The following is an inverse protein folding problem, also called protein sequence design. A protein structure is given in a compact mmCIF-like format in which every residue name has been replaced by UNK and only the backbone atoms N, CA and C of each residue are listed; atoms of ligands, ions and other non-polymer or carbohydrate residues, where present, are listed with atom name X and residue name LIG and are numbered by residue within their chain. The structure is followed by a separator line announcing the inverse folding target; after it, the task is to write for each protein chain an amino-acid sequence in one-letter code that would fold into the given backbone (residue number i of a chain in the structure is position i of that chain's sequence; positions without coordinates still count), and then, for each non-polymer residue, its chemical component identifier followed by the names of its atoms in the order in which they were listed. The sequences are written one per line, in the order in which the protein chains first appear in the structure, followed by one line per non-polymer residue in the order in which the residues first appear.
data_IF_256349005667
#
_entry.id   IF_256349005667
#
_cell.length_a   1.000
_cell.length_b   1.000
_cell.length_c   1.000
_cell.angle_alpha   90.00
_cell.angle_beta   90.00
_cell.angle_gamma   90.00
#
_symmetry.space_group_name_H-M   'P 1'
#
loop_
_entity.id
_entity.type
_entity.pdbx_description
1 polymer ?
#
# COMPACT_ATOMS: atom_id res chain seq x y z
N UNK A 1 8.33 11.12 -9.28
CA UNK A 1 9.52 11.44 -8.44
C UNK A 1 10.92 11.95 -9.77
N UNK A 2 12.26 12.17 -9.07
CA UNK A 2 13.04 12.10 -10.38
C UNK A 2 13.60 10.45 -10.35
N UNK A 3 13.87 10.15 -11.47
CA UNK A 3 14.96 8.61 -11.88
C UNK A 3 16.19 8.58 -10.49
N UNK A 4 16.41 9.31 -10.17
CA UNK A 4 17.81 8.85 -9.46
C UNK A 4 17.19 8.54 -8.00
N UNK A 5 15.92 9.59 -7.51
CA UNK A 5 15.53 8.65 -6.29
C UNK A 5 14.75 7.68 -6.01
N UNK A 6 13.94 7.68 -7.61
CA UNK A 6 13.17 5.95 -7.31
C UNK A 6 14.25 5.10 -7.75
N UNK A 7 15.07 4.98 -8.22
CA UNK A 7 15.79 3.84 -8.26
C UNK A 7 16.59 3.54 -6.59
N UNK A 8 17.27 4.34 -5.72
CA UNK A 8 17.16 4.19 -4.46
C UNK A 8 16.23 3.38 -3.73
N UNK A 9 14.98 4.09 -3.65
CA UNK A 9 14.17 3.53 -3.08
C UNK A 9 13.81 1.87 -3.78
N UNK A 10 13.74 2.21 -4.79
CA UNK A 10 13.32 0.82 -5.65
C UNK A 10 14.67 -0.04 -4.66
N UNK A 11 15.76 0.17 -4.60
CA UNK A 11 17.28 -0.57 -4.40
C UNK A 11 16.73 -0.71 -2.68
N UNK A 12 16.26 -0.02 -2.16
CA UNK A 12 16.25 0.30 -0.83
C UNK A 12 15.27 -0.75 -0.53
N UNK A 13 14.13 -0.52 -1.07
CA UNK A 13 12.64 -1.80 -0.72
C UNK A 13 12.80 -3.03 -1.03
N UNK A 14 13.74 -2.94 -2.19
CA UNK A 14 13.93 -4.75 -2.52
C UNK A 14 14.59 -5.22 -1.57
N UNK A 15 15.81 -4.51 -0.86
CA UNK A 15 16.24 -5.14 0.05
C UNK A 15 15.75 -5.59 1.42
N UNK A 16 14.73 -4.90 2.04
CA UNK A 16 13.33 -5.14 2.88
C UNK A 16 12.35 -6.04 2.83
N UNK A 17 12.01 -5.63 1.42
CA UNK A 17 10.80 -6.69 1.05
C UNK A 17 10.97 -8.03 1.18
N UNK A 18 10.02 -8.92 1.91
CA UNK A 18 10.51 -10.53 1.62
C UNK A 18 9.52 -10.84 0.83
N UNK A 19 8.32 -10.51 0.18
CA UNK A 19 7.53 -10.77 -0.53
C UNK A 19 7.79 -10.17 -2.34
N UNK A 20 8.51 -9.75 -2.58
CA UNK A 20 8.65 -8.87 -3.96
C UNK A 20 9.69 -8.91 -4.46
N UNK A 21 10.03 -9.42 -5.52
CA UNK A 21 11.60 -9.13 -6.23
C UNK A 21 11.48 -7.73 -6.54
N UNK A 22 12.57 -7.31 -7.32
CA UNK A 22 13.09 -6.06 -7.85
C UNK A 22 11.76 -5.46 -8.45
N UNK A 23 12.06 -6.07 -10.08
CA UNK A 23 11.20 -6.02 -10.54
C UNK A 23 9.57 -5.21 -10.29
N UNK A 24 9.01 -6.19 -9.45
CA UNK A 24 7.32 -6.02 -9.04
C UNK A 24 7.60 -4.95 -7.61
N UNK A 25 8.62 -4.67 -7.13
CA UNK A 25 9.32 -3.30 -6.41
C UNK A 25 8.42 -2.55 -7.63
N UNK A 26 9.72 -1.80 -8.17
CA UNK A 26 9.64 -1.41 -9.43
C UNK A 26 8.17 -0.89 -9.96
N UNK A 27 7.63 -1.52 -10.42
CA UNK A 27 6.04 -2.02 -10.32
C UNK A 27 5.60 -1.10 -9.83
N UNK A 28 5.54 -1.19 -8.83
CA UNK A 28 4.67 -1.10 -7.26
C UNK A 28 5.13 0.41 -7.12
N UNK A 29 6.19 0.63 -6.90
CA UNK A 29 7.00 2.44 -6.78
C UNK A 29 6.15 2.94 -8.15
N UNK A 30 6.25 2.76 -9.49
CA UNK A 30 5.88 3.47 -10.33
C UNK A 30 3.92 3.56 -10.54
N UNK A 31 3.36 2.32 -10.13
CA UNK A 31 2.02 2.31 -9.83
C UNK A 31 1.88 3.30 -8.36
N UNK A 32 2.08 3.76 -7.76
CA UNK A 32 2.02 4.40 -6.58
C UNK A 32 1.99 6.61 -6.93
N UNK A 33 3.55 6.39 -7.47
CA UNK A 33 3.62 7.76 -8.73
C UNK A 33 2.16 8.12 -9.14
N UNK A 34 1.68 6.98 -9.63
CA UNK A 34 0.50 7.01 -11.11
C UNK A 34 -0.78 7.54 -10.17
N UNK A 35 -0.98 6.91 -8.75
CA UNK A 35 -2.49 7.00 -8.18
C UNK A 35 -1.43 8.05 -6.98
N UNK A 36 -0.45 8.88 -6.91
CA UNK A 36 -0.49 10.03 -6.22
C UNK A 36 0.08 11.13 -7.34
N UNK A 37 -0.18 10.91 -8.64
CA UNK A 37 -0.55 11.75 -9.72
C UNK A 37 -1.89 12.35 -9.56
N UNK A 38 -2.54 11.21 -9.84
CA UNK A 38 -4.48 10.85 -10.15
C UNK A 38 -4.96 11.78 -8.83
N UNK A 39 -4.38 11.53 -7.49
CA UNK A 39 -4.97 12.25 -6.57
C UNK A 39 -4.40 13.54 -6.67
N UNK A 40 -5.44 14.39 -6.85
CA UNK A 40 -5.22 15.93 -6.76
C UNK A 40 -5.64 16.14 -5.24
N UNK A 41 -4.38 15.53 -4.27
CA UNK A 41 -4.79 15.72 -2.91
C UNK A 41 -3.97 16.77 -2.26
N UNK A 42 -4.33 17.45 -1.61
CA UNK A 42 -3.57 18.37 -0.63
C UNK A 42 -2.29 17.95 0.36
N UNK A 43 -1.70 16.39 -0.27
CA UNK A 43 -0.67 15.99 0.17
C UNK A 43 0.47 15.88 -0.45
N UNK A 44 0.54 16.43 -1.26
CA UNK A 44 1.63 16.73 -2.76
C UNK A 44 3.07 16.38 -2.50
N UNK A 45 3.35 15.21 -2.51
CA UNK A 45 5.18 14.70 -1.95
C UNK A 45 4.64 13.60 -0.82
N UNK A 46 3.34 13.82 -0.13
CA UNK A 46 3.72 12.51 1.20
C UNK A 46 3.29 11.01 1.24
N UNK A 47 2.18 10.98 0.21
CA UNK A 47 1.51 10.18 -0.36
C UNK A 47 0.24 10.25 -1.22
N UNK A 48 -0.55 9.21 -0.33
CA UNK A 48 -1.97 9.22 -1.40
C UNK A 48 -3.11 9.16 -0.09
N UNK A 49 -3.88 9.85 0.03
CA UNK A 49 -4.95 10.01 1.20
C UNK A 49 -6.15 8.63 1.33
N UNK A 50 -7.01 8.46 2.17
CA UNK A 50 -7.84 7.31 2.42
C UNK A 50 -8.62 7.48 0.68
N UNK A 51 -9.29 7.92 0.63
CA UNK A 51 -9.97 7.58 -0.85
C UNK A 51 -9.01 7.49 -1.93
N UNK A 52 -8.49 7.52 -2.19
CA UNK A 52 -7.56 6.98 -3.52
C UNK A 52 -6.96 5.61 -3.00
N UNK A 53 -6.49 5.49 -1.76
CA UNK A 53 -6.78 3.81 -1.65
C UNK A 53 -7.93 3.22 -1.56
N UNK A 54 -8.50 3.37 -1.23
CA UNK A 54 -9.77 2.64 -1.06
C UNK A 54 -10.83 2.47 -2.73
N UNK A 55 -10.52 4.04 -3.51
CA UNK A 55 -10.98 3.88 -4.74
C UNK A 55 -9.80 2.76 -5.26
N UNK A 56 -8.65 2.51 -5.39
CA UNK A 56 -7.98 1.72 -5.27
C UNK A 56 -7.95 -0.07 -5.57
N UNK A 57 -8.43 0.08 -4.30
CA UNK A 57 -8.63 -1.35 -3.73
C UNK A 57 -9.79 -2.03 -4.50
N UNK A 58 -10.94 -1.20 -4.14
CA UNK A 58 -11.97 -1.66 -4.55
C UNK A 58 -12.19 -1.67 -5.82
N UNK A 59 -11.68 -0.99 -6.99
CA UNK A 59 -10.99 -1.53 -8.31
C UNK A 59 -10.62 -2.34 -8.76
N UNK A 60 -9.36 -2.81 -7.95
CA UNK A 60 -8.20 -3.78 -8.03
C UNK A 60 -8.87 -4.87 -7.62
N UNK A 61 -9.36 -5.20 -6.05
CA UNK A 61 -9.77 -6.40 -5.69
C UNK A 61 -11.05 -6.98 -5.21
N UNK A 62 -12.37 -5.54 -5.56
CA UNK A 62 -13.27 -5.82 -5.25
C UNK A 62 -13.69 -5.23 -4.34
N UNK A 63 -12.92 -4.99 -3.24
CA UNK A 63 -13.09 -4.99 -2.04
C UNK A 63 -13.97 -3.72 -1.85
N UNK A 64 -15.61 -4.06 -1.47
CA UNK A 64 -16.43 -2.75 -1.35
C UNK A 64 -17.22 -2.39 -0.18
N UNK A 65 -16.40 -3.23 1.10
CA UNK A 65 -17.13 -3.26 2.44
C UNK A 65 -15.56 -2.14 2.98
N UNK A 66 -16.57 -1.03 3.32
CA UNK A 66 -16.15 0.57 3.76
C UNK A 66 -15.65 0.09 5.55
N UNK A 67 -15.93 -0.67 6.22
CA UNK A 67 -15.34 -1.05 7.66
C UNK A 67 -14.09 -1.88 7.04
N UNK A 68 -14.12 -2.48 6.35
CA UNK A 68 -12.71 -3.96 6.29
C UNK A 68 -11.94 -2.77 5.16
N UNK A 69 -11.86 -1.99 3.89
CA UNK A 69 -11.10 -0.84 3.77
C UNK A 69 -10.39 0.30 4.48
N UNK A 70 -11.52 0.42 5.19
CA UNK A 70 -11.11 1.40 6.43
C UNK A 70 -9.83 0.78 7.47
N UNK A 71 -9.95 -0.94 7.65
CA UNK A 71 -9.30 -1.55 8.59
C UNK A 71 -7.85 -2.02 8.08
N UNK A 72 -7.85 -1.64 6.57
CA UNK A 72 -6.79 -2.26 5.70
C UNK A 72 -5.95 -0.99 5.08
N UNK A 73 -6.78 0.37 5.20
CA UNK A 73 -6.39 1.27 5.63
C UNK A 73 -5.27 2.03 6.63
N UNK A 74 -5.99 1.10 8.06
CA UNK A 74 -5.38 1.56 9.00
C UNK A 74 -4.16 0.56 9.37
N UNK A 75 -4.40 -0.27 8.71
CA UNK A 75 -3.31 -1.31 8.76
C UNK A 75 -1.59 -0.86 7.91
N UNK A 76 -2.34 -0.24 7.00
CA UNK A 76 -1.10 0.28 5.99
C UNK A 76 -0.65 1.23 6.24
N UNK A 77 -1.12 2.39 7.04
CA UNK A 77 -1.00 3.70 7.92
C UNK A 77 -0.22 3.50 9.36
N UNK A 78 0.93 2.71 9.17
CA UNK A 78 1.31 2.72 10.64
C UNK A 78 2.46 3.81 11.16
N UNK A 79 2.63 4.79 10.04
CA UNK A 79 3.04 6.14 10.51
C UNK A 79 1.95 6.64 11.13
N UNK A 80 0.76 6.51 10.90
CA UNK A 80 -0.79 7.26 11.40
C UNK A 80 -0.78 8.90 10.77
N UNK A 81 -0.29 8.72 9.40
CA UNK A 81 0.01 10.38 9.12
C UNK A 81 -1.07 11.00 8.47
N UNK A 82 -2.71 9.59 8.23
CA UNK A 82 -3.66 9.67 7.31
C UNK A 82 -3.17 9.64 6.00
N UNK A 83 -2.01 9.70 5.78
CA UNK A 83 -1.80 9.28 3.92
C UNK A 83 -0.78 7.56 4.08
N UNK A 84 -0.83 6.99 2.88
CA UNK A 84 -0.20 5.75 2.66
C UNK A 84 1.14 6.75 1.92
N UNK A 85 2.06 6.12 2.61
CA UNK A 85 3.92 6.60 1.83
C UNK A 85 3.69 5.21 0.72
N UNK A 86 5.05 5.58 -0.41
CA UNK A 86 5.32 4.40 -1.30
C UNK A 86 5.85 3.63 -0.26
N UNK A 87 6.59 3.07 1.09
CA UNK A 87 6.94 2.68 1.85
C UNK A 87 6.28 1.33 2.27
N UNK A 88 5.02 2.07 2.79
CA UNK A 88 3.75 1.52 3.95
C UNK A 88 2.84 0.73 2.18
N UNK A 89 2.92 1.36 1.07
CA UNK A 89 2.14 0.67 0.10
C UNK A 89 2.63 -0.54 -0.29
N UNK A 90 4.51 -0.38 -0.31
CA UNK A 90 4.91 -1.68 -1.09
C UNK A 90 4.97 -2.94 0.16
N UNK A 91 4.82 -2.69 1.68
CA UNK A 91 5.15 -3.75 2.45
C UNK A 91 3.68 -3.86 2.29
N UNK A 92 2.79 -3.12 2.52
CA UNK A 92 1.10 -3.38 3.21
C UNK A 92 0.98 -4.44 2.09
N UNK A 93 0.94 -4.25 0.46
CA UNK A 93 0.09 -5.23 -0.31
C UNK A 93 1.40 -6.08 -0.22
N UNK A 94 2.93 -6.56 0.43
CA UNK A 94 3.14 -7.63 0.50
C UNK A 94 2.40 -8.33 1.23
N UNK A 95 2.36 -7.77 2.62
CA UNK A 95 1.31 -8.92 3.41
C UNK A 95 0.09 -9.20 3.30
N UNK A 96 -0.49 -8.09 2.22
CA UNK A 96 -2.23 -8.01 1.66
C UNK A 96 -1.91 -9.77 0.86
N UNK A 97 -1.29 -9.22 -0.03
CA UNK A 97 -1.42 -10.46 -1.50
C UNK A 97 -0.68 -11.48 -1.17
N UNK A 98 0.48 -11.75 -0.17
CA UNK A 98 1.70 -12.61 0.00
C UNK A 98 2.09 -13.25 1.48
N UNK A 99 1.69 -12.45 1.90
CA UNK A 99 1.81 -12.78 3.81
C UNK A 99 1.08 -14.00 4.21
N UNK A 100 1.72 -14.29 5.15
CA UNK A 100 1.48 -15.28 6.33
C UNK A 100 0.67 -15.13 6.74
N UNK A 101 -0.03 -15.86 7.78
CA UNK A 101 -1.47 -15.57 8.43
C UNK A 101 -1.13 -14.71 9.24
N UNK A 102 -0.28 -15.10 10.07
CA UNK A 102 1.06 -14.62 11.43
C UNK A 102 1.08 -13.17 11.11
N UNK A 103 1.78 -12.85 9.70
CA UNK A 103 1.57 -11.73 8.82
C UNK A 103 0.37 -10.33 9.03
N UNK A 104 -0.60 -11.43 8.41
CA UNK A 104 -2.01 -10.18 8.13
C UNK A 104 -2.75 -10.45 9.66
N UNK A 105 -2.17 -11.14 10.48
CA UNK A 105 -2.70 -11.12 12.01
C UNK A 105 -1.71 -9.97 12.65
N UNK A 106 -0.98 -9.69 12.37
CA UNK A 106 0.04 -8.68 12.89
C UNK A 106 -0.32 -7.42 12.55
N UNK A 107 -0.50 -7.60 11.46
CA UNK A 107 -0.74 -6.25 10.23
C UNK A 107 -2.53 -5.91 10.61
N UNK A 108 -3.37 -6.61 11.55
CA UNK A 108 -4.41 -6.43 11.91
C UNK A 108 -5.36 -6.13 10.48
N UNK A 109 -4.77 -7.46 9.85
CA UNK A 109 -5.59 -7.72 8.38
C UNK A 109 -6.64 -8.14 8.75
N UNK A 110 -7.38 -8.42 9.02
CA UNK A 110 -8.66 -9.67 9.82
C UNK A 110 -9.40 -9.69 8.39
N UNK A 111 -9.14 -10.12 7.53
CA UNK A 111 -9.73 -10.67 6.39
C UNK A 111 -10.48 -11.70 6.75
N UNK A 112 -10.30 -12.24 7.21
CA UNK A 112 -11.36 -14.02 7.56
C UNK A 112 -12.71 -13.42 8.93
N UNK A 113 -12.93 -12.26 9.12
CA UNK A 113 -13.83 -12.23 10.41
C UNK A 113 -15.24 -11.65 10.04
N UNK A 114 -14.98 -11.20 8.62
CA UNK A 114 -16.74 -11.09 8.15
C UNK A 114 -17.50 -12.14 7.06
N UNK A 115 -17.14 -13.09 6.72
CA UNK A 115 -17.54 -13.82 5.23
C UNK A 115 -18.11 -14.82 6.46
N UNK A 116 -18.98 -14.68 7.48
CA UNK A 116 -20.36 -15.78 8.02
C UNK A 116 -21.05 -14.97 8.45
#
# INVERSE_FOLDING_TARGET
MSRKRVKLLVDSLTRSSKHFNKSEVECLVNLFDTLVAKASSHFAGAGFDRTVFRDTLHSAFGLTDEVMLDRVFSAFDRSNTGSITVVEWVEGLGVLLRGTLEEKMKCKIDLYANIW
#
